data_IF_636826113012
#
_entry.id   IF_636826113012
#
_cell.length_a   1.000
_cell.length_b   1.000
_cell.length_c   1.000
_cell.angle_alpha   90.00
_cell.angle_beta   90.00
_cell.angle_gamma   90.00
#
_symmetry.space_group_name_H-M   'P 1'
#
loop_
_entity.id
_entity.type
_entity.pdbx_description
1 polymer ?
#
# COMPACT_ATOMS: atom_id res chain seq x y z
N UNK A 1 3.66 -6.54 3.00
CA UNK A 1 4.58 -5.88 3.63
C UNK A 1 4.44 -4.92 4.22
N UNK A 2 4.06 -3.88 5.68
CA UNK A 2 3.80 -3.21 5.96
C UNK A 2 3.80 -1.62 4.94
N UNK A 3 2.99 -1.03 4.98
CA UNK A 3 3.03 0.38 4.31
C UNK A 3 3.97 1.24 4.46
N UNK A 4 4.93 2.13 3.73
CA UNK A 4 6.12 3.06 4.60
C UNK A 4 6.31 3.85 3.46
N UNK A 5 5.64 5.30 3.75
CA UNK A 5 5.77 6.08 2.89
C UNK A 5 7.35 6.94 2.51
N UNK A 6 8.23 6.16 3.62
CA UNK A 6 9.44 7.10 2.60
C UNK A 6 9.64 6.19 1.21
N UNK A 7 9.29 5.02 1.08
CA UNK A 7 9.51 4.26 0.07
C UNK A 7 8.53 3.71 -0.76
N UNK A 8 7.33 3.49 -0.33
CA UNK A 8 5.84 3.50 -1.32
C UNK A 8 5.25 4.72 -1.37
N UNK A 9 4.12 4.56 -2.39
CA UNK A 9 3.65 5.94 -2.80
C UNK A 9 2.24 4.76 -2.76
N UNK A 10 1.12 5.40 -1.90
CA UNK A 10 -0.34 4.79 -2.30
C UNK A 10 -1.53 4.84 -3.02
N UNK A 11 -1.63 4.32 -4.14
CA UNK A 11 -2.03 5.34 -5.49
C UNK A 11 -3.54 4.67 -4.96
N UNK A 12 -4.05 3.62 -4.15
CA UNK A 12 -5.25 3.39 -3.93
C UNK A 12 -5.63 2.18 -2.66
N UNK A 13 -6.44 2.30 -1.83
CA UNK A 13 -6.96 1.46 -1.06
C UNK A 13 -7.84 0.93 -1.42
N UNK A 14 -7.63 -0.80 -1.47
CA UNK A 14 -8.58 -1.70 -1.36
C UNK A 14 -8.59 -2.81 0.20
N UNK A 15 -10.15 -3.31 -0.01
CA UNK A 15 -10.25 -4.11 1.04
C UNK A 15 -9.58 -5.45 0.93
N UNK A 16 -8.85 -6.20 1.63
CA UNK A 16 -8.29 -7.93 1.33
C UNK A 16 -8.45 -8.59 2.50
N UNK A 17 -8.81 -9.80 2.06
CA UNK A 17 -9.69 -10.91 3.55
C UNK A 17 -8.07 -11.15 4.23
N UNK A 18 -7.09 -11.16 3.64
CA UNK A 18 -5.93 -12.37 4.21
C UNK A 18 -4.55 -10.84 4.55
N UNK A 19 -4.61 -9.90 3.79
CA UNK A 19 -3.47 -9.19 4.28
C UNK A 19 -4.14 -7.74 4.89
N UNK A 20 -3.51 -7.38 6.17
CA UNK A 20 -3.81 -6.51 7.50
C UNK A 20 -4.25 -5.01 6.93
N UNK A 21 -4.79 -4.26 7.68
CA UNK A 21 -4.46 -2.63 6.65
C UNK A 21 -3.57 -2.27 7.16
N UNK A 22 -3.27 -1.41 6.54
CA UNK A 22 -1.52 -0.27 6.36
C UNK A 22 -0.92 -1.46 5.58
N UNK A 23 -1.30 -2.79 4.55
CA UNK A 23 -0.21 -3.22 4.26
C UNK A 23 -0.16 -3.44 3.14
N UNK A 24 1.02 -3.32 2.12
CA UNK A 24 0.82 -3.54 0.58
C UNK A 24 0.48 -4.42 0.33
N UNK A 25 -0.88 -4.42 -0.37
CA UNK A 25 -1.70 -5.52 -0.89
C UNK A 25 -1.03 -5.94 -2.95
N UNK A 26 -1.04 -4.75 -3.45
CA UNK A 26 -0.41 -4.95 -4.43
C UNK A 26 0.21 -4.19 -4.88
N UNK A 27 1.76 -4.46 -5.72
CA UNK A 27 3.09 -3.20 -6.06
C UNK A 27 2.39 -3.22 -8.00
N UNK A 28 2.19 -2.00 -8.14
CA UNK A 28 1.61 -1.68 -9.37
C UNK A 28 2.50 -1.26 -10.46
N UNK A 29 3.86 -0.56 -9.67
CA UNK A 29 5.27 -0.14 -10.23
C UNK A 29 6.19 -0.32 -9.21
N UNK A 30 7.46 -0.97 -9.10
CA UNK A 30 8.58 -0.91 -8.72
C UNK A 30 9.24 0.09 -7.89
N UNK A 31 9.20 0.33 -7.38
CA UNK A 31 10.21 1.53 -6.69
C UNK A 31 11.97 1.15 -7.10
N UNK A 32 12.70 2.41 -6.80
CA UNK A 32 14.00 2.82 -7.19
C UNK A 32 15.07 3.11 -6.32
N UNK A 33 15.96 2.45 -5.99
CA UNK A 33 16.78 3.15 -5.14
C UNK A 33 18.37 2.76 -5.00
N UNK A 34 18.81 4.10 -4.74
CA UNK A 34 20.60 3.99 -5.35
C UNK A 34 21.11 3.95 -3.96
N UNK A 35 22.09 3.24 -3.31
CA UNK A 35 22.49 3.16 -2.44
C UNK A 35 21.00 3.41 -1.24
N UNK A 36 21.34 4.20 0.03
CA UNK A 36 20.23 4.54 1.14
C UNK A 36 19.10 5.61 0.43
N UNK A 37 19.86 6.12 -0.70
CA UNK A 37 18.74 7.31 -2.09
C UNK A 37 17.62 6.69 -2.24
N UNK A 38 16.28 6.94 -1.86
CA UNK A 38 15.01 6.22 -2.64
C UNK A 38 15.30 7.67 -3.81
N UNK A 39 14.94 6.93 -5.04
CA UNK A 39 14.89 7.98 -6.31
C UNK A 39 13.62 8.24 -6.75
N UNK A 40 12.82 6.63 -6.59
CA UNK A 40 11.36 7.01 -7.15
C UNK A 40 10.15 5.49 -5.81
N UNK A 41 9.60 6.17 -4.93
CA UNK A 41 8.93 5.17 -3.95
C UNK A 41 8.33 4.09 -5.20
N UNK A 42 7.81 3.04 -4.46
CA UNK A 42 6.85 1.86 -5.28
C UNK A 42 5.93 2.33 -5.01
N UNK A 43 4.85 2.55 -6.55
CA UNK A 43 3.16 2.37 -6.72
C UNK A 43 2.96 1.56 -5.73
N UNK A 44 1.88 1.43 -5.35
CA UNK A 44 1.33 0.65 -4.50
C UNK A 44 0.13 0.73 -4.21
N UNK A 45 -0.98 -0.53 -3.98
CA UNK A 45 -2.15 -0.52 -3.47
C UNK A 45 -2.02 -1.08 -1.85
N UNK A 46 -2.75 -0.46 -0.79
CA UNK A 46 -2.56 -0.34 0.21
C UNK A 46 -3.85 -1.38 0.68
N UNK A 47 -3.57 -2.43 1.28
CA UNK A 47 -4.77 -2.68 2.19
C UNK A 47 -5.75 -2.26 3.21
N UNK A 48 -6.81 -2.06 3.28
CA UNK A 48 -7.98 -1.37 4.12
C UNK A 48 -8.16 -2.71 5.35
N UNK A 49 -7.65 -3.85 5.22
CA UNK A 49 -7.72 -4.71 5.87
C UNK A 49 -9.03 -5.92 5.52
N UNK A 50 -9.43 -6.84 5.77
CA UNK A 50 -10.84 -7.49 5.51
C UNK A 50 -11.84 -6.44 5.63
N UNK A 51 -12.89 -6.71 4.70
CA UNK A 51 -14.24 -5.97 4.36
C UNK A 51 -15.05 -6.58 5.51
N UNK A 52 -15.16 -5.84 6.84
CA UNK A 52 -16.10 -6.59 7.71
C UNK A 52 -17.07 -5.18 7.44
N UNK A 53 -18.12 -5.73 6.57
CA UNK A 53 -19.41 -5.32 5.78
C UNK A 53 -19.63 -3.72 6.58
N UNK A 54 -18.93 -2.67 6.81
CA UNK A 54 -19.42 -1.53 7.38
C UNK A 54 -19.01 -0.21 5.94
N UNK A 55 -19.95 -0.20 5.21
CA UNK A 55 -19.77 1.25 4.69
C UNK A 55 -19.41 2.54 5.13
N UNK A 56 -18.81 3.51 5.09
CA UNK A 56 -18.92 4.49 5.53
C UNK A 56 -18.61 5.62 4.54
N UNK A 57 -19.55 5.89 3.49
CA UNK A 57 -19.17 7.14 2.65
C UNK A 57 -19.24 8.04 3.32
N UNK A 58 -18.60 9.48 2.82
CA UNK A 58 -17.96 10.72 3.02
C UNK A 58 -17.67 11.31 1.68
#
# INVERSE_FOLDING_TARGET
VPFDPTVHEAIMHQPHPEIAEDHVAVVLRAGYRHGDRVLRAAHVMVSSGAEDGSDSSS
#
